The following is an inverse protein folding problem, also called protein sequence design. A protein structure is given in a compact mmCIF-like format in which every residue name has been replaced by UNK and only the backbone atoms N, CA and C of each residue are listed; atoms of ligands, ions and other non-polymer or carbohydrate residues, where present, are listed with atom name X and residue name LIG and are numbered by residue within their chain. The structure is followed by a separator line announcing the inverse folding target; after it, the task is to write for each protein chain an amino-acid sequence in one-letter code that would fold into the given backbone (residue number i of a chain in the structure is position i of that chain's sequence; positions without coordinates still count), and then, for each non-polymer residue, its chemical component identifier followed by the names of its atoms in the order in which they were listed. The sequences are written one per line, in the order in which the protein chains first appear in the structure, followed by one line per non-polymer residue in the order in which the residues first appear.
data_IF_607757544427
#
_entry.id   IF_607757544427
#
_cell.length_a   1.000
_cell.length_b   1.000
_cell.length_c   1.000
_cell.angle_alpha   90.00
_cell.angle_beta   90.00
_cell.angle_gamma   90.00
#
_symmetry.space_group_name_H-M   'P 1'
#
loop_
_entity.id
_entity.type
_entity.pdbx_description
1 polymer ?
#
# COMPACT_ATOMS: atom_id res chain seq x y z
N UNK A 1 -31.32 -23.55 20.96
CA UNK A 1 -31.33 -22.21 20.94
C UNK A 1 -29.61 -22.40 20.77
N UNK A 2 -28.82 -23.28 21.31
CA UNK A 2 -27.77 -23.55 21.69
C UNK A 2 -26.99 -23.70 21.06
N UNK A 3 -27.17 -24.40 19.89
CA UNK A 3 -26.37 -24.98 18.65
C UNK A 3 -26.06 -24.24 17.81
N UNK A 4 -26.68 -23.25 17.33
CA UNK A 4 -26.42 -22.28 16.42
C UNK A 4 -25.42 -21.43 16.40
N UNK A 5 -24.81 -20.95 18.03
CA UNK A 5 -23.68 -20.26 18.18
C UNK A 5 -22.59 -20.82 18.37
N UNK A 6 -22.19 -22.41 17.60
CA UNK A 6 -21.18 -22.92 17.85
C UNK A 6 -20.78 -23.27 16.29
N UNK A 7 -21.58 -23.32 15.25
CA UNK A 7 -21.23 -23.29 13.83
C UNK A 7 -20.91 -22.28 13.39
N UNK A 8 -20.32 -21.16 13.50
CA UNK A 8 -19.51 -20.20 13.06
C UNK A 8 -17.97 -20.65 13.33
N UNK A 9 -17.96 -21.02 14.35
CA UNK A 9 -16.37 -21.34 15.04
C UNK A 9 -15.60 -22.69 14.83
N UNK A 10 -16.68 -23.82 14.17
CA UNK A 10 -16.74 -25.03 13.66
C UNK A 10 -16.12 -24.31 11.99
N UNK A 11 -16.82 -23.71 11.45
CA UNK A 11 -16.10 -22.53 10.36
C UNK A 11 -14.94 -22.27 9.93
N UNK A 12 -14.82 -21.48 11.23
CA UNK A 12 -13.40 -20.82 11.02
C UNK A 12 -12.44 -21.63 11.86
N UNK A 13 -12.81 -23.33 12.79
CA UNK A 13 -11.51 -23.96 13.05
C UNK A 13 -10.54 -24.06 12.09
N UNK A 14 -10.51 -24.49 10.52
CA UNK A 14 -9.77 -25.45 9.71
C UNK A 14 -8.83 -23.78 9.25
N UNK A 15 -9.49 -22.74 9.34
CA UNK A 15 -8.44 -21.69 9.07
C UNK A 15 -8.03 -21.12 9.83
N UNK A 16 -7.97 -20.92 11.14
CA UNK A 16 -7.33 -20.99 12.43
C UNK A 16 -6.13 -21.55 12.81
N UNK A 17 -6.34 -22.94 12.23
CA UNK A 17 -5.44 -23.91 12.37
C UNK A 17 -4.55 -23.29 11.29
N UNK A 18 -4.52 -23.77 10.59
CA UNK A 18 -3.51 -23.39 9.53
C UNK A 18 -3.10 -21.69 9.52
N UNK A 19 -3.36 -20.60 10.06
CA UNK A 19 -3.38 -19.36 10.13
C UNK A 19 -1.88 -19.19 11.48
N UNK A 20 -2.76 -20.49 12.28
CA UNK A 20 -1.79 -20.66 13.63
C UNK A 20 -0.65 -21.22 13.35
N UNK A 21 -0.38 -22.25 12.40
CA UNK A 21 0.49 -23.19 12.33
C UNK A 21 1.43 -22.46 11.33
N UNK A 22 0.77 -21.37 10.43
CA UNK A 22 1.80 -21.10 9.18
C UNK A 22 2.00 -19.51 8.84
N UNK A 23 1.46 -18.55 10.31
CA UNK A 23 1.48 -17.64 10.01
C UNK A 23 2.05 -17.19 11.65
N UNK A 24 1.07 -17.44 13.22
CA UNK A 24 1.20 -17.49 14.18
C UNK A 24 2.40 -18.23 14.97
N UNK A 25 2.44 -19.46 14.37
CA UNK A 25 3.77 -19.97 14.91
C UNK A 25 5.44 -19.88 14.44
N UNK A 26 5.54 -19.33 13.41
CA UNK A 26 7.02 -18.65 12.40
C UNK A 26 6.89 -17.40 13.11
N UNK A 27 6.37 -16.58 13.41
CA UNK A 27 6.20 -15.21 14.06
C UNK A 27 6.77 -15.51 15.39
N UNK A 28 5.90 -15.99 15.99
CA UNK A 28 6.46 -16.02 17.78
C UNK A 28 7.67 -16.78 17.83
N UNK A 29 8.13 -18.10 16.95
CA UNK A 29 9.14 -18.64 17.09
C UNK A 29 9.99 -17.73 16.23
N UNK A 30 10.00 -16.75 15.52
CA UNK A 30 11.33 -15.57 15.25
C UNK A 30 11.60 -14.56 16.36
N UNK A 31 10.55 -14.46 17.01
CA UNK A 31 10.41 -13.46 18.12
C UNK A 31 10.88 -13.92 19.14
N UNK A 32 11.23 -15.16 19.47
CA UNK A 32 11.76 -16.23 20.46
C UNK A 32 13.31 -15.97 19.94
N UNK A 33 13.77 -16.64 18.58
CA UNK A 33 15.22 -16.26 18.19
C UNK A 33 15.70 -15.02 18.06
N UNK A 34 14.84 -14.29 18.00
CA UNK A 34 15.91 -12.58 18.09
C UNK A 34 16.11 -12.12 19.61
N UNK A 35 15.78 -13.19 20.58
CA UNK A 35 16.36 -12.83 22.42
C UNK A 35 17.23 -13.87 22.06
N UNK A 36 17.64 -14.76 21.29
CA UNK A 36 19.23 -15.45 21.21
C UNK A 36 20.42 -15.43 20.63
N UNK A 37 21.60 -15.52 20.71
CA UNK A 37 22.41 -15.96 19.96
C UNK A 37 23.45 -16.80 19.55
N UNK A 38 23.53 -17.45 18.38
CA UNK A 38 23.71 -18.63 17.59
C UNK A 38 25.53 -18.31 17.88
N UNK A 39 26.57 -18.92 18.97
CA UNK A 39 27.66 -19.37 19.16
C UNK A 39 28.09 -20.57 19.07
N UNK A 40 28.65 -20.76 17.68
CA UNK A 40 29.22 -22.11 16.93
C UNK A 40 27.98 -22.85 17.13
N UNK A 41 27.13 -22.64 17.20
CA UNK A 41 25.85 -23.74 17.28
C UNK A 41 24.89 -23.85 18.53
N UNK A 42 25.68 -23.24 19.77
CA UNK A 42 25.26 -22.89 20.84
C UNK A 42 24.56 -21.61 21.01
N UNK A 43 22.67 -21.77 21.51
CA UNK A 43 21.62 -20.72 21.16
C UNK A 43 22.23 -20.20 23.07
N UNK A 44 22.56 -19.14 23.19
CA UNK A 44 22.51 -18.30 24.11
C UNK A 44 21.62 -17.00 24.08
N UNK A 45 20.60 -17.31 25.19
CA UNK A 45 20.30 -16.25 25.74
C UNK A 45 20.61 -15.24 25.85
N UNK A 46 20.47 -13.65 24.92
CA UNK A 46 20.96 -12.62 25.46
C UNK A 46 20.21 -11.17 25.63
N UNK A 47 18.88 -11.68 25.67
CA UNK A 47 17.51 -10.46 25.78
C UNK A 47 17.76 -9.51 24.74
N UNK A 48 17.87 -8.52 24.84
CA UNK A 48 17.62 -7.33 24.43
C UNK A 48 18.87 -7.21 23.48
N UNK A 49 20.18 -7.39 23.47
CA UNK A 49 21.36 -7.53 23.07
C UNK A 49 21.47 -7.11 21.41
N UNK A 50 20.64 -8.49 20.63
CA UNK A 50 21.17 -8.09 19.54
C UNK A 50 20.45 -6.69 19.00
N UNK A 51 19.23 -6.04 19.31
CA UNK A 51 18.22 -5.16 19.41
C UNK A 51 19.26 -4.14 19.76
N UNK A 52 20.13 -3.87 20.29
CA UNK A 52 20.94 -2.74 20.51
C UNK A 52 22.13 -2.72 19.25
N UNK A 53 22.57 -4.04 18.91
CA UNK A 53 23.20 -3.84 17.72
C UNK A 53 22.72 -3.27 16.78
N UNK A 54 21.67 -4.14 16.18
CA UNK A 54 21.01 -3.62 14.94
C UNK A 54 20.85 -2.42 15.29
N UNK A 55 20.50 -1.80 16.23
CA UNK A 55 20.24 -0.13 16.16
C UNK A 55 21.28 0.28 16.20
N UNK A 56 22.62 -0.29 16.26
CA UNK A 56 23.44 0.94 16.10
C UNK A 56 24.20 0.13 14.23
N UNK A 57 23.29 -0.56 13.92
CA UNK A 57 23.90 -1.15 12.35
C UNK A 57 23.60 -0.21 11.14
N UNK A 58 24.34 0.97 10.84
CA UNK A 58 24.57 1.60 10.44
C UNK A 58 24.08 1.23 8.49
N UNK A 59 24.54 -0.13 7.96
CA UNK A 59 23.87 -0.82 6.89
C UNK A 59 22.37 -0.98 7.02
N UNK A 60 21.80 -1.62 8.13
CA UNK A 60 20.09 -1.93 8.13
C UNK A 60 19.63 -0.57 7.87
N UNK A 61 20.18 0.82 8.64
CA UNK A 61 19.21 1.82 8.76
C UNK A 61 19.91 2.04 7.60
N UNK A 62 20.59 2.55 6.79
CA UNK A 62 20.61 2.90 5.20
C UNK A 62 19.72 2.10 4.55
N UNK A 63 19.46 1.13 4.55
CA UNK A 63 18.54 -0.23 3.66
C UNK A 63 17.20 0.44 4.11
N UNK A 64 16.88 0.83 5.44
CA UNK A 64 15.10 1.17 5.70
C UNK A 64 15.18 2.59 5.26
N UNK A 65 16.05 3.51 5.34
CA UNK A 65 16.29 4.71 4.64
C UNK A 65 15.67 4.93 3.18
N UNK A 66 16.68 4.03 2.15
CA UNK A 66 16.43 4.03 0.75
C UNK A 66 15.20 3.18 0.35
N UNK A 67 14.32 2.19 1.33
CA UNK A 67 13.29 1.51 1.25
C UNK A 67 12.31 2.93 1.73
N UNK A 68 12.16 3.52 2.44
CA UNK A 68 10.94 4.79 2.81
C UNK A 68 11.52 6.07 1.65
N UNK A 69 12.49 5.80 1.16
CA UNK A 69 12.67 7.16 0.56
C UNK A 69 12.03 6.42 -1.15
N UNK A 70 12.29 5.01 -1.35
CA UNK A 70 11.23 4.92 -2.37
C UNK A 70 9.60 4.81 -2.12
N UNK A 71 9.74 4.12 -0.59
CA UNK A 71 8.12 4.00 -0.23
C UNK A 71 7.20 5.76 -0.79
N UNK A 72 8.07 6.85 -0.42
CA UNK A 72 7.53 8.07 -0.46
C UNK A 72 7.14 8.46 -1.80
N UNK A 73 8.41 8.27 -2.73
CA UNK A 73 8.43 8.69 -4.45
C UNK A 73 7.71 8.47 -5.18
N UNK A 74 8.01 6.94 -5.15
CA UNK A 74 7.44 5.76 -5.88
C UNK A 74 5.86 6.15 -5.73
N UNK A 75 5.67 5.79 -4.72
CA UNK A 75 3.96 5.61 -4.05
C UNK A 75 3.42 6.62 -4.52
N UNK A 76 3.79 8.06 -4.36
CA UNK A 76 2.84 9.38 -4.75
C UNK A 76 2.93 9.29 -5.87
N UNK A 77 4.05 9.08 -6.59
CA UNK A 77 3.96 8.96 -8.06
C UNK A 77 2.88 8.10 -8.90
N UNK A 78 2.84 6.90 -8.36
CA UNK A 78 2.29 5.54 -8.64
C UNK A 78 0.57 6.20 -8.85
N UNK A 79 0.45 6.93 -7.53
CA UNK A 79 -0.78 6.81 -7.19
C UNK A 79 -1.24 8.21 -7.86
N UNK A 80 -0.47 9.36 -8.22
CA UNK A 80 -0.85 10.57 -9.01
C UNK A 80 -1.49 10.04 -10.04
N UNK A 81 -0.55 9.18 -10.40
CA UNK A 81 -0.84 8.66 -12.20
C UNK A 81 -1.69 7.39 -12.65
N UNK A 82 -2.12 7.00 -10.92
CA UNK A 82 -3.07 6.39 -11.73
C UNK A 82 -4.44 7.05 -11.15
N UNK A 83 -4.44 7.18 -10.35
CA UNK A 83 -5.48 8.77 -10.17
C UNK A 83 -5.82 9.65 -11.51
N UNK A 84 -4.79 10.22 -11.74
CA UNK A 84 -4.60 11.24 -13.52
C UNK A 84 -5.62 10.04 -14.38
N UNK A 85 -5.00 8.94 -14.76
CA UNK A 85 -5.61 7.93 -15.46
C UNK A 85 -6.73 7.16 -15.43
N UNK A 86 -7.05 6.97 -14.00
CA UNK A 86 -8.42 7.14 -14.10
C UNK A 86 -9.64 8.33 -13.94
N UNK A 87 -9.50 9.03 -13.89
CA UNK A 87 -10.18 10.36 -14.05
C UNK A 87 -10.29 10.91 -15.57
N UNK A 88 -8.78 10.59 -16.68
CA UNK A 88 -9.11 10.08 -18.22
C UNK A 88 -10.27 9.46 -18.52
N UNK A 89 -9.89 8.12 -17.95
CA UNK A 89 -10.85 7.00 -18.57
C UNK A 89 -12.31 7.29 -18.29
N UNK A 90 -12.54 7.78 -16.83
CA UNK A 90 -14.33 8.59 -16.66
C UNK A 90 -14.52 9.09 -17.46
N UNK A 91 -13.86 10.40 -18.18
CA UNK A 91 -14.31 11.30 -18.91
C UNK A 91 -15.33 10.81 -19.96
N UNK A 92 -15.31 11.42 -20.53
CA UNK A 92 -16.80 11.15 -22.33
C UNK A 92 -16.06 10.95 -23.51
N UNK A 93 -14.60 11.49 -23.20
CA UNK A 93 -14.12 11.51 -24.53
C UNK A 93 -13.48 10.30 -24.97
N UNK A 94 -13.39 9.56 -23.85
CA UNK A 94 -12.64 7.74 -24.13
C UNK A 94 -14.06 7.01 -24.67
N UNK A 95 -13.78 6.60 -25.84
CA UNK A 95 -15.58 5.51 -25.93
C UNK A 95 -14.65 4.04 -25.93
N UNK A 96 -13.49 3.65 -25.80
CA UNK A 96 -13.22 2.57 -25.44
C UNK A 96 -12.64 2.25 -24.19
N UNK A 97 -12.79 2.55 -23.74
CA UNK A 97 -12.91 2.52 -21.76
C UNK A 97 -11.77 1.29 -21.41
N UNK A 98 -12.69 -0.02 -22.11
CA UNK A 98 -12.80 -1.59 -21.78
C UNK A 98 -10.76 -1.78 -22.39
N UNK A 99 -10.84 -1.49 -23.21
CA UNK A 99 -10.00 -1.29 -23.70
C UNK A 99 -8.79 -1.27 -23.15
N UNK A 100 -8.69 0.28 -23.09
CA UNK A 100 -7.65 1.05 -22.33
C UNK A 100 -7.12 0.65 -20.92
N UNK A 101 -8.17 0.06 -19.85
CA UNK A 101 -8.18 -0.70 -18.48
C UNK A 101 -7.58 -2.02 -19.40
N UNK A 102 -7.70 -2.83 -19.87
CA UNK A 102 -6.73 -4.15 -20.19
C UNK A 102 -5.57 -3.53 -20.34
N UNK A 103 -4.71 -2.73 -21.57
CA UNK A 103 -3.78 -2.36 -21.67
C UNK A 103 -2.84 -1.77 -20.55
N UNK A 104 -3.62 -1.32 -19.45
CA UNK A 104 -2.79 -0.54 -18.75
C UNK A 104 -3.00 -1.24 -17.51
N UNK A 105 -4.10 -2.28 -17.31
CA UNK A 105 -3.96 -3.48 -16.45
C UNK A 105 -2.44 -4.33 -16.66
N UNK A 106 -2.32 -4.84 -18.00
CA UNK A 106 -1.74 -6.22 -18.34
C UNK A 106 -0.09 -6.14 -18.23
N UNK A 107 0.59 -4.82 -17.47
CA UNK A 107 1.69 -4.96 -16.98
C UNK A 107 2.12 -5.78 -15.31
N UNK A 108 0.65 -5.06 -14.49
CA UNK A 108 0.28 -6.14 -13.15
C UNK A 108 0.27 -7.61 -13.40
N UNK A 109 -0.39 -8.36 -14.29
CA UNK A 109 -0.05 -9.66 -14.48
C UNK A 109 1.26 -10.58 -14.65
N UNK A 110 2.40 -9.12 -14.86
CA UNK A 110 3.55 -9.99 -15.46
C UNK A 110 4.47 -10.14 -13.99
N UNK A 111 4.65 -11.45 -13.93
CA UNK A 111 5.55 -11.73 -12.34
C UNK A 111 6.82 -10.74 -12.56
N UNK A 112 6.77 -10.20 -10.71
CA UNK A 112 8.00 -9.57 -11.02
C UNK A 112 9.27 -9.35 -11.03
N UNK A 113 9.73 -11.14 -11.10
CA UNK A 113 10.75 -11.57 -11.53
C UNK A 113 11.30 -11.46 -12.77
N UNK A 114 10.46 -11.95 -13.67
CA UNK A 114 9.78 -11.70 -15.56
C UNK A 114 10.81 -10.12 -15.25
N UNK A 115 9.53 -9.20 -14.62
CA UNK A 115 9.94 -7.99 -14.94
C UNK A 115 10.97 -6.80 -14.85
N UNK A 116 11.72 -7.95 -13.96
CA UNK A 116 13.17 -7.16 -13.13
C UNK A 116 14.27 -7.39 -14.50
N UNK A 117 13.87 -9.23 -15.00
CA UNK A 117 14.50 -9.34 -16.19
C UNK A 117 14.48 -8.86 -17.85
N UNK A 118 13.73 -8.21 -17.93
CA UNK A 118 13.04 -7.36 -19.32
C UNK A 118 13.50 -6.21 -19.12
N UNK A 119 13.13 -5.24 -17.72
CA UNK A 119 14.06 -4.01 -17.44
C UNK A 119 15.14 -3.94 -17.53
N UNK A 120 15.70 -5.21 -16.59
CA UNK A 120 17.13 -4.85 -16.34
C UNK A 120 17.50 -5.03 -18.48
N UNK A 121 17.36 -5.88 -19.17
CA UNK A 121 17.96 -6.08 -20.50
C UNK A 121 17.32 -4.74 -20.84
N UNK A 122 16.03 -3.54 -20.71
CA UNK A 122 15.64 -2.22 -21.57
C UNK A 122 17.00 -1.83 -21.23
N UNK A 123 17.35 -1.71 -19.67
CA UNK A 123 18.23 -0.47 -19.21
C UNK A 123 19.60 -0.54 -19.51
N UNK A 124 19.95 -2.20 -20.00
CA UNK A 124 21.56 -1.99 -20.41
C UNK A 124 21.96 -0.98 -21.56
N UNK A 125 22.60 -0.48 -21.60
CA UNK A 125 22.75 0.51 -22.78
C UNK A 125 23.72 -0.13 -24.02
N UNK A 126 24.09 -1.54 -23.64
CA UNK A 126 24.77 -2.43 -24.51
C UNK A 126 23.67 -2.76 -25.46
N UNK A 127 22.79 -3.65 -24.96
CA UNK A 127 21.33 -4.52 -25.58
C UNK A 127 20.13 -2.99 -25.86
N UNK A 128 20.09 -2.05 -25.19
CA UNK A 128 19.65 -1.00 -26.21
C UNK A 128 19.84 0.23 -26.69
N UNK A 129 20.14 -0.08 -28.19
CA UNK A 129 20.63 1.40 -28.51
C UNK A 129 20.15 2.96 -28.22
N UNK A 130 18.91 2.73 -28.24
CA UNK A 130 17.68 3.82 -27.72
C UNK A 130 18.17 4.72 -26.80
N UNK A 131 19.02 3.84 -25.79
CA UNK A 131 18.86 4.56 -24.34
C UNK A 131 19.96 5.52 -24.34
N UNK A 132 21.10 5.10 -25.83
CA UNK A 132 22.07 5.96 -25.91
C UNK A 132 22.03 7.56 -26.88
N UNK A 133 20.71 7.38 -27.36
CA UNK A 133 20.27 8.63 -28.03
C UNK A 133 19.99 9.53 -27.22
N UNK A 134 19.52 8.80 -25.66
CA UNK A 134 19.12 9.72 -24.51
C UNK A 134 20.48 10.12 -24.24
N UNK A 135 21.76 10.14 -24.20
CA UNK A 135 23.02 10.34 -24.14
C UNK A 135 22.91 11.63 -24.83
N UNK A 136 22.47 12.05 -26.00
CA UNK A 136 22.44 12.98 -26.63
C UNK A 136 21.91 14.23 -25.44
N UNK A 137 21.21 14.07 -24.77
CA UNK A 137 20.09 15.45 -23.95
C UNK A 137 20.63 15.42 -22.58
N UNK A 138 21.81 14.38 -22.27
CA UNK A 138 22.32 14.11 -21.17
C UNK A 138 23.74 14.85 -20.84
N UNK A 139 24.47 15.25 -21.82
CA UNK A 139 25.87 15.95 -22.08
C UNK A 139 26.92 14.74 -22.27
N UNK A 140 26.08 13.81 -23.38
CA UNK A 140 27.21 12.89 -23.68
C UNK A 140 27.24 11.37 -22.93
N UNK A 141 26.76 11.62 -21.46
CA UNK A 141 26.74 9.67 -21.33
C UNK A 141 25.48 9.43 -21.35
N UNK A 142 25.70 8.60 -21.83
CA UNK A 142 24.31 7.08 -21.58
C UNK A 142 23.74 7.37 -20.75
N UNK A 143 22.07 7.22 -20.13
CA UNK A 143 21.39 7.37 -19.10
C UNK A 143 21.73 5.62 -18.60
N UNK A 144 22.36 5.68 -17.47
CA UNK A 144 22.42 4.26 -17.03
C UNK A 144 21.78 3.77 -16.33
N UNK A 145 20.35 3.30 -15.91
CA UNK A 145 19.69 3.22 -14.51
C UNK A 145 19.90 1.61 -14.29
N UNK A 146 20.88 1.23 -14.48
CA UNK A 146 21.46 0.15 -13.73
C UNK A 146 22.96 0.61 -13.18
N UNK A 147 23.42 2.17 -12.92
CA UNK A 147 24.51 2.08 -12.35
C UNK A 147 24.06 2.33 -10.74
N UNK A 148 25.04 2.32 -10.06
CA UNK A 148 24.90 2.31 -8.08
C UNK A 148 23.88 3.24 -7.50
N UNK A 149 24.28 4.68 -8.04
CA UNK A 149 23.70 5.57 -8.01
C UNK A 149 22.11 5.81 -8.76
N UNK A 150 21.85 5.40 -9.69
CA UNK A 150 20.19 5.56 -10.48
C UNK A 150 19.80 4.00 -10.48
N UNK A 151 20.31 2.69 -9.87
CA UNK A 151 19.55 1.57 -9.89
C UNK A 151 18.08 1.58 -9.40
N UNK A 152 18.13 2.68 -7.92
CA UNK A 152 16.68 2.48 -7.22
C UNK A 152 15.73 3.35 -7.92
N UNK A 153 16.08 4.71 -8.75
CA UNK A 153 15.55 4.83 -9.99
C UNK A 153 14.58 3.99 -10.67
N UNK A 154 15.54 3.31 -11.40
CA UNK A 154 15.01 1.98 -12.27
C UNK A 154 13.84 1.34 -11.78
N UNK A 155 14.31 0.58 -10.26
CA UNK A 155 13.70 0.35 -9.62
C UNK A 155 11.87 0.65 -9.40
N UNK A 156 12.02 2.41 -9.06
CA UNK A 156 11.15 2.59 -9.08
C UNK A 156 9.84 3.01 -10.22
N UNK A 157 10.85 3.09 -11.07
CA UNK A 157 10.34 3.06 -12.38
C UNK A 157 9.45 1.69 -12.90
N UNK A 158 9.66 0.90 -12.67
CA UNK A 158 9.51 -0.74 -12.90
C UNK A 158 8.16 -0.93 -11.83
N UNK A 159 8.49 -0.71 -11.00
CA UNK A 159 7.10 -0.59 -9.60
C UNK A 159 6.02 0.55 -10.15
N UNK A 160 6.48 1.44 -10.73
CA UNK A 160 5.47 2.35 -11.31
C UNK A 160 4.70 1.54 -12.29
N UNK A 161 5.40 1.30 -13.59
CA UNK A 161 5.09 0.55 -14.65
C UNK A 161 3.67 -0.71 -13.96
N UNK A 162 4.74 -1.74 -13.31
CA UNK A 162 3.48 -2.75 -12.93
C UNK A 162 2.06 -2.46 -12.12
N UNK A 163 2.20 -1.21 -11.22
CA UNK A 163 1.12 -0.84 -10.36
C UNK A 163 -0.03 0.20 -10.90
N UNK A 164 0.87 0.94 -11.32
CA UNK A 164 -0.36 2.55 -11.95
C UNK A 164 -1.34 1.97 -12.26
N UNK A 165 -1.20 0.57 -13.42
CA UNK A 165 -2.70 0.02 -13.94
C UNK A 165 -3.66 -0.89 -12.62
N UNK A 166 -3.22 -1.14 -12.05
CA UNK A 166 -3.87 -2.06 -10.68
C UNK A 166 -4.00 -0.82 -9.85
N UNK A 167 -3.99 -0.13 -9.48
CA UNK A 167 -4.29 1.39 -8.51
C UNK A 167 -5.41 2.11 -9.60
N UNK A 168 -5.40 2.54 -10.57
CA UNK A 168 -5.85 3.06 -11.82
C UNK A 168 -7.56 2.17 -12.12
N UNK A 169 -7.08 1.02 -11.98
CA UNK A 169 -8.90 0.08 -11.93
C UNK A 169 -9.40 0.34 -10.76
N UNK A 170 -8.89 0.31 -9.89
CA UNK A 170 -9.46 0.54 -8.05
C UNK A 170 -10.06 2.04 -8.48
N UNK A 171 -9.54 2.75 -8.77
CA UNK A 171 -9.81 4.24 -8.69
C UNK A 171 -11.23 4.33 -9.55
N UNK A 172 -10.73 4.00 -10.93
CA UNK A 172 -11.81 3.96 -12.38
C UNK A 172 -13.29 3.08 -12.02
N UNK A 173 -13.25 1.62 -11.19
CA UNK A 173 -14.41 1.56 -10.73
C UNK A 173 -14.48 1.79 -9.58
N UNK A 174 -14.25 2.68 -8.88
CA UNK A 174 -15.01 3.56 -7.73
C UNK A 174 -15.44 4.89 -8.19
N UNK A 175 -14.74 5.46 -9.06
CA UNK A 175 -16.01 6.78 -9.83
C UNK A 175 -16.92 6.06 -10.84
N UNK A 176 -17.04 4.72 -11.24
CA UNK A 176 -18.48 4.58 -11.75
C UNK A 176 -19.67 3.97 -10.62
N UNK A 177 -18.58 4.14 -9.92
CA UNK A 177 -20.06 3.83 -8.85
C UNK A 177 -20.68 5.28 -8.28
N UNK A 178 -20.01 6.20 -8.68
CA UNK A 178 -20.95 7.88 -8.33
C UNK A 178 -22.06 7.88 -9.01
N UNK A 179 -23.29 8.00 -8.42
CA UNK A 179 -24.79 8.69 -9.09
C UNK A 179 -24.44 9.51 -10.18
N UNK A 180 -25.23 9.47 -10.92
CA UNK A 180 -25.26 10.16 -12.03
C UNK A 180 -25.97 11.26 -11.97
N UNK A 181 -26.58 11.96 -11.13
CA UNK A 181 -27.16 12.80 -10.57
C UNK A 181 -26.38 13.96 -10.12
N UNK A 182 -24.95 13.38 -9.35
CA UNK A 182 -24.07 14.34 -8.82
C UNK A 182 -23.45 14.91 -10.22
N UNK A 183 -23.31 14.45 -11.19
CA UNK A 183 -22.81 14.74 -12.39
C UNK A 183 -23.62 15.68 -13.10
N UNK A 184 -24.97 15.68 -13.03
CA UNK A 184 -25.93 16.66 -14.02
C UNK A 184 -26.11 17.75 -13.04
N UNK A 185 -26.21 17.87 -11.65
CA UNK A 185 -26.24 18.72 -10.81
C UNK A 185 -25.14 19.64 -10.87
N UNK A 186 -23.74 19.33 -11.27
CA UNK A 186 -22.81 19.41 -11.19
C UNK A 186 -22.87 20.15 -13.02
N UNK A 187 -23.22 19.79 -13.83
CA UNK A 187 -23.54 20.58 -15.21
C UNK A 187 -24.19 21.76 -15.30
N UNK A 188 -25.52 21.29 -14.61
CA UNK A 188 -26.65 22.38 -14.39
C UNK A 188 -26.09 23.71 -13.80
N UNK A 189 -24.68 23.62 -12.72
CA UNK A 189 -23.96 24.35 -11.36
C UNK A 189 -22.85 25.14 -12.34
N UNK A 190 -22.91 24.42 -13.98
CA UNK A 190 -22.11 25.55 -14.95
C UNK A 190 -20.21 25.03 -14.30
N UNK A 191 -20.10 23.88 -13.67
CA UNK A 191 -18.86 23.44 -13.35
C UNK A 191 -18.64 22.82 -14.32
N UNK A 192 -17.13 23.00 -14.92
CA UNK A 192 -16.20 22.23 -15.77
C UNK A 192 -15.70 20.95 -15.34
N UNK A 193 -14.88 20.05 -16.13
CA UNK A 193 -14.44 19.03 -16.39
C UNK A 193 -13.39 18.74 -14.63
N UNK A 194 -12.53 20.09 -14.78
CA UNK A 194 -11.88 20.48 -13.85
C UNK A 194 -12.25 20.58 -12.61
N UNK A 195 -13.20 21.22 -11.99
CA UNK A 195 -14.17 21.43 -11.37
C UNK A 195 -14.58 20.53 -10.69
N UNK A 196 -15.13 19.60 -11.58
CA UNK A 196 -16.29 18.26 -11.56
C UNK A 196 -15.06 17.24 -10.46
N UNK A 197 -13.88 17.19 -11.33
CA UNK A 197 -12.63 16.65 -10.85
C UNK A 197 -12.22 16.30 -9.59
N UNK A 198 -12.22 17.91 -8.81
CA UNK A 198 -11.81 18.54 -8.02
C UNK A 198 -12.46 18.40 -6.76
N UNK A 199 -13.48 18.92 -6.67
CA UNK A 199 -14.61 18.93 -5.87
C UNK A 199 -15.30 17.59 -5.76
N UNK A 200 -15.87 17.02 -6.47
CA UNK A 200 -17.20 16.14 -6.55
C UNK A 200 -15.88 14.88 -6.51
N UNK A 201 -15.28 14.44 -7.78
CA UNK A 201 -14.62 13.00 -8.12
C UNK A 201 -13.30 12.59 -6.68
N UNK A 202 -12.96 13.66 -6.40
CA UNK A 202 -11.55 13.31 -5.39
C UNK A 202 -12.10 13.57 -3.97
N UNK A 203 -13.43 14.07 -3.35
CA UNK A 203 -13.70 14.30 -2.21
C UNK A 203 -14.28 12.98 -1.86
N UNK A 204 -15.18 12.45 -3.26
CA UNK A 204 -15.76 10.82 -2.77
C UNK A 204 -14.60 9.69 -2.86
N UNK A 205 -13.43 9.82 -3.82
CA UNK A 205 -12.45 8.80 -3.84
C UNK A 205 -11.80 8.87 -2.76
N UNK A 206 -11.44 10.14 -1.63
CA UNK A 206 -10.97 9.96 -0.30
C UNK A 206 -10.14 8.46 0.20
N UNK A 207 -11.82 7.94 0.58
CA UNK A 207 -11.63 6.62 1.47
C UNK A 207 -10.64 5.65 0.52
N UNK A 208 -10.85 5.18 -1.02
CA UNK A 208 -10.26 4.80 -1.62
C UNK A 208 -9.08 4.85 -1.85
N UNK A 209 -8.82 6.58 -2.17
CA UNK A 209 -6.91 6.60 -2.05
C UNK A 209 -6.45 6.41 -0.89
N UNK A 210 -6.56 6.37 0.31
CA UNK A 210 -6.31 6.11 1.24
C UNK A 210 -6.16 5.08 1.57
N UNK A 211 -7.27 4.06 1.16
CA UNK A 211 -6.69 2.21 1.08
C UNK A 211 -5.97 2.30 0.08
N UNK A 212 -5.43 2.24 -1.28
CA UNK A 212 -4.90 2.46 -1.94
C UNK A 212 -3.43 2.45 -1.33
N UNK A 213 -3.53 3.94 -0.50
CA UNK A 213 -1.83 4.67 -0.45
C UNK A 213 -1.79 3.34 0.68
N UNK A 214 -2.42 2.88 1.60
CA UNK A 214 -1.81 1.54 2.90
C UNK A 214 -1.26 0.79 2.30
N UNK A 215 -1.93 0.22 1.75
CA UNK A 215 -1.55 -1.21 0.67
C UNK A 215 -0.13 -1.16 0.33
N UNK A 216 0.08 0.23 -0.58
CA UNK A 216 1.07 0.41 -1.61
C UNK A 216 2.12 0.98 -0.33
N UNK A 217 2.05 1.44 0.36
CA UNK A 217 3.40 1.86 1.92
C UNK A 217 3.89 0.17 2.06
N UNK A 218 2.25 -0.60 2.59
CA UNK A 218 2.95 -1.78 3.21
C UNK A 218 3.71 -2.94 1.86
N UNK A 219 3.32 -2.29 0.84
CA UNK A 219 4.07 -3.16 -0.16
C UNK A 219 4.90 -2.85 -0.66
N UNK A 220 5.62 -2.03 -0.51
CA UNK A 220 6.47 -0.80 -0.91
C UNK A 220 8.02 -1.49 -0.05
N UNK A 221 7.58 -1.50 1.27
CA UNK A 221 8.57 -2.35 2.54
C UNK A 221 8.77 -3.66 2.29
N UNK A 222 7.70 -4.33 1.76
CA UNK A 222 8.38 -6.00 0.94
C UNK A 222 9.70 -5.67 0.19
N UNK A 223 10.29 -4.52 -0.62
CA UNK A 223 10.82 -4.28 -1.87
C UNK A 223 12.01 -5.77 -1.72
N UNK A 224 11.78 -6.33 -2.22
CA UNK A 224 13.28 -7.67 -2.61
C UNK A 224 13.67 -7.75 -3.94
N UNK A 225 12.35 -8.45 -4.07
CA UNK A 225 12.20 -9.34 -5.76
C UNK A 225 13.21 -8.41 -6.79
N UNK A 226 12.87 -7.22 -7.22
CA UNK A 226 13.70 -6.26 -8.15
C UNK A 226 14.86 -6.29 -7.70
N UNK A 227 15.09 -5.70 -6.96
CA UNK A 227 16.61 -5.53 -6.25
C UNK A 227 17.57 -6.75 -6.55
N UNK A 228 17.12 -7.63 -5.95
CA UNK A 228 17.44 -8.77 -5.72
C UNK A 228 17.90 -9.68 -7.18
N UNK A 229 16.86 -9.73 -8.19
CA UNK A 229 16.89 -10.09 -9.44
C UNK A 229 17.93 -8.87 -9.97
N UNK A 230 18.17 -7.82 -10.16
CA UNK A 230 19.60 -6.70 -11.09
C UNK A 230 20.44 -7.08 -10.29
N UNK A 231 20.49 -7.61 -8.55
CA UNK A 231 21.80 -7.85 -8.23
C UNK A 231 22.74 -8.65 -9.60
N UNK A 232 22.09 -9.71 -10.14
CA UNK A 232 23.01 -10.48 -11.17
C UNK A 232 23.76 -9.44 -12.46
N UNK A 233 22.83 -8.35 -13.15
CA UNK A 233 22.85 -7.93 -14.02
C UNK A 233 23.34 -7.01 -13.46
N UNK A 234 23.61 -5.69 -12.38
CA UNK A 234 24.62 -4.68 -11.99
C UNK A 234 24.72 -4.78 -10.50
N UNK A 235 26.12 -3.82 -9.84
CA UNK A 235 26.20 -4.02 -8.75
C UNK A 235 25.17 -3.23 -7.48
N UNK A 236 24.62 -4.21 -6.79
CA UNK A 236 23.66 -4.09 -5.64
C UNK A 236 24.26 -4.43 -4.65
N UNK A 237 24.59 -3.99 -3.27
CA UNK A 237 24.70 -4.47 -2.11
C UNK A 237 23.89 -5.43 -1.59
N UNK A 238 24.25 -6.49 -0.94
CA UNK A 238 23.60 -7.43 -0.24
C UNK A 238 22.45 -6.70 0.49
N UNK A 239 23.04 -5.66 1.05
CA UNK A 239 22.10 -4.95 2.33
C UNK A 239 21.17 -3.63 1.41
N UNK A 240 21.04 -4.04 -0.35
CA UNK A 240 20.47 -2.97 -0.47
C UNK A 240 18.83 -2.42 -0.05
N UNK A 241 18.44 -3.62 0.20
CA UNK A 241 16.81 -3.19 1.20
C UNK A 241 17.06 -3.92 2.99
N UNK A 242 15.91 -4.04 3.60
CA UNK A 242 15.85 -4.11 4.55
C UNK A 242 16.05 -6.13 4.46
N UNK A 243 15.06 -6.02 3.67
CA UNK A 243 14.48 -7.73 2.91
C UNK A 243 15.60 -8.37 2.77
N UNK A 244 16.57 -8.09 1.56
CA UNK A 244 18.02 -8.58 1.48
C UNK A 244 18.62 -8.57 2.07
N UNK A 245 18.70 -7.58 3.34
CA UNK A 245 19.65 -7.78 4.16
C UNK A 245 19.17 -9.06 5.63
N UNK A 246 17.97 -9.12 5.73
CA UNK A 246 17.63 -10.15 6.32
C UNK A 246 17.59 -11.17 5.50
N UNK A 247 18.07 -11.46 4.52
CA UNK A 247 17.45 -12.73 3.61
C UNK A 247 18.77 -13.25 3.83
N UNK A 248 20.08 -12.69 3.64
CA UNK A 248 21.13 -12.51 3.27
C UNK A 248 22.25 -12.63 4.89
N UNK A 249 21.65 -12.38 6.07
CA UNK A 249 22.04 -12.79 7.11
C UNK A 249 21.49 -13.91 7.50
N UNK A 250 20.42 -14.32 7.69
CA UNK A 250 19.98 -15.97 7.20
C UNK A 250 20.45 -16.60 6.57
N UNK A 251 20.27 -16.22 5.35
CA UNK A 251 20.95 -17.55 4.23
C UNK A 251 22.07 -17.55 3.56
N UNK A 252 23.34 -16.45 3.82
CA UNK A 252 24.20 -16.46 3.15
C UNK A 252 25.30 -16.05 4.21
N UNK A 253 24.72 -15.34 5.22
CA UNK A 253 25.65 -15.77 6.77
C UNK A 253 25.15 -16.60 7.68
N UNK A 254 24.22 -17.54 7.71
CA UNK A 254 23.95 -18.70 8.31
C UNK A 254 23.47 -17.70 10.10
N UNK A 255 23.27 -16.97 10.38
CA UNK A 255 22.93 -15.82 11.55
C UNK A 255 21.48 -15.77 11.40
N UNK A 256 20.89 -16.70 11.81
CA UNK A 256 19.51 -17.15 12.00
C UNK A 256 19.05 -16.21 12.92
N UNK A 257 19.41 -15.95 14.30
CA UNK A 257 18.92 -15.02 15.22
C UNK A 257 19.20 -13.32 15.01
N UNK A 258 20.40 -12.68 14.49
CA UNK A 258 20.24 -11.72 14.16
C UNK A 258 19.45 -11.68 12.73
N UNK A 259 19.04 -11.98 11.84
CA UNK A 259 17.98 -12.05 10.91
C UNK A 259 16.76 -11.84 11.70
N UNK A 260 16.59 -12.93 12.42
CA UNK A 260 15.07 -13.02 13.14
C UNK A 260 15.20 -11.33 13.84
N UNK A 261 15.68 -10.82 14.50
CA UNK A 261 15.88 -9.75 15.25
C UNK A 261 15.92 -8.61 14.20
N UNK A 262 16.48 -8.38 12.93
CA UNK A 262 16.13 -7.20 11.95
C UNK A 262 14.75 -7.32 11.30
N UNK A 263 14.30 -8.84 11.13
CA UNK A 263 12.95 -9.01 10.84
C UNK A 263 11.73 -8.08 11.65
N UNK A 264 12.12 -9.22 12.83
CA UNK A 264 11.15 -7.99 13.88
C UNK A 264 11.35 -6.60 14.26
N UNK A 265 12.68 -6.05 14.02
CA UNK A 265 13.06 -4.35 13.80
C UNK A 265 12.03 -4.20 12.86
N UNK A 266 12.04 -4.77 11.62
CA UNK A 266 11.63 -4.13 10.20
C UNK A 266 9.88 -3.53 10.54
N UNK A 267 9.20 -5.25 11.11
CA UNK A 267 7.95 -5.24 11.46
C UNK A 267 7.46 -4.43 12.75
N UNK A 268 7.97 -3.82 13.58
CA UNK A 268 8.09 -2.75 14.59
C UNK A 268 7.95 -1.37 13.99
N UNK A 269 8.83 -1.18 12.95
CA UNK A 269 8.84 0.34 11.84
C UNK A 269 7.87 0.25 11.08
N UNK A 270 7.59 -0.78 10.28
CA UNK A 270 6.35 -1.00 9.55
C UNK A 270 5.10 -0.79 9.92
N UNK A 271 4.56 -1.34 11.24
CA UNK A 271 3.49 -0.93 11.75
C UNK A 271 3.52 0.31 12.53
N UNK A 272 4.99 1.14 13.30
CA UNK A 272 4.85 2.21 13.37
C UNK A 272 3.93 3.16 12.46
N UNK A 273 4.80 2.85 11.15
CA UNK A 273 4.92 3.70 10.04
C UNK A 273 3.18 3.75 9.71
N UNK A 274 2.62 2.71 9.41
CA UNK A 274 1.07 1.86 9.24
C UNK A 274 0.09 2.39 10.09
N UNK A 275 0.67 2.72 11.50
CA UNK A 275 -0.27 3.27 12.67
C UNK A 275 -0.29 5.09 12.42
N UNK A 276 0.58 5.52 12.14
CA UNK A 276 0.89 6.65 11.81
C UNK A 276 0.45 7.44 11.07
N UNK A 277 0.88 6.82 9.73
CA UNK A 277 0.06 7.37 8.58
C UNK A 277 -1.85 6.55 8.54
N UNK A 278 -2.45 5.80 9.23
CA UNK A 278 -3.78 5.69 8.96
C UNK A 278 -4.36 7.06 10.33
N UNK A 279 -3.51 7.18 11.85
CA UNK A 279 -3.98 8.04 12.41
C UNK A 279 -3.94 9.44 11.96
N UNK A 280 -3.24 10.02 11.24
CA UNK A 280 -2.70 11.28 10.41
C UNK A 280 -4.10 11.14 9.08
N UNK A 281 -4.33 10.38 8.83
CA UNK A 281 -5.63 10.07 7.96
C UNK A 281 -6.71 10.15 8.57
N UNK A 282 -7.10 9.57 9.70
CA UNK A 282 -8.09 8.75 10.31
C UNK A 282 -8.94 10.33 10.82
N UNK A 283 -9.00 11.73 10.49
CA UNK A 283 -9.80 12.79 10.45
C UNK A 283 -10.79 12.44 9.65
N UNK A 284 -11.97 12.45 9.41
CA UNK A 284 -13.71 12.84 9.06
C UNK A 284 -14.73 12.29 9.26
N UNK A 285 -14.53 10.32 9.45
CA UNK A 285 -15.97 10.16 9.10
C UNK A 285 -16.36 9.35 10.78
N UNK A 286 -15.80 9.87 11.89
CA UNK A 286 -16.39 9.69 13.42
C UNK A 286 -17.06 10.91 13.66
N UNK A 287 -15.83 12.14 13.46
CA UNK A 287 -16.47 13.42 13.98
C UNK A 287 -17.42 13.70 13.01
N UNK A 288 -17.81 13.67 12.14
CA UNK A 288 -19.19 14.02 11.28
C UNK A 288 -20.83 12.92 11.15
N UNK A 289 -19.74 11.54 11.73
CA UNK A 289 -20.96 10.64 12.22
C UNK A 289 -21.56 11.32 13.73
N UNK A 290 -20.59 11.51 14.59
CA UNK A 290 -20.84 12.26 15.69
C UNK A 290 -21.79 13.42 15.59
N UNK A 291 -21.73 14.61 15.13
CA UNK A 291 -21.91 15.87 14.89
C UNK A 291 -23.82 15.46 14.05
N UNK A 292 -24.08 14.61 13.07
CA UNK A 292 -25.04 14.02 12.70
C UNK A 292 -26.00 13.67 13.77
N UNK A 293 -25.48 12.45 14.22
CA UNK A 293 -26.38 11.43 15.30
C UNK A 293 -26.36 12.67 16.17
N UNK A 294 -25.74 13.77 17.05
CA UNK A 294 -26.62 14.37 18.08
C UNK A 294 -27.40 15.58 17.26
N UNK A 295 -27.07 16.30 16.30
CA UNK A 295 -28.19 16.65 15.80
C UNK A 295 -29.33 16.10 15.47
N UNK A 296 -29.52 14.73 14.88
CA UNK A 296 -31.17 14.20 14.86
C UNK A 296 -31.78 14.07 16.12
N UNK A 297 -30.96 13.55 17.21
CA UNK A 297 -31.42 13.21 18.63
C UNK A 297 -32.07 14.65 19.20
N UNK A 298 -31.33 15.88 18.84
CA UNK A 298 -31.74 17.36 19.23
C UNK A 298 -32.90 17.54 18.41
N UNK A 299 -33.64 17.49 17.67
CA UNK A 299 -34.56 17.68 16.97
C UNK A 299 -35.49 16.98 17.26
N UNK A 300 -35.80 15.08 17.70
CA UNK A 300 -36.32 14.72 17.81
C UNK A 300 -36.99 15.00 18.98
N UNK A 301 -36.50 15.27 20.42
CA UNK A 301 -36.77 15.69 21.39
C UNK A 301 -37.58 16.47 21.58
N UNK A 302 -37.85 18.38 20.74
CA UNK A 302 -38.74 19.24 20.48
C UNK A 302 -39.48 18.93 20.61
N UNK A 303 -39.85 18.03 19.54
CA UNK A 303 -41.52 17.87 18.39
C UNK A 303 -42.46 16.84 19.32
N UNK A 304 -41.72 15.95 20.58
CA UNK A 304 -43.04 15.09 21.17
C UNK A 304 -43.27 16.33 22.30
N UNK A 305 -43.46 17.55 23.18
CA UNK A 305 -44.01 17.95 23.87
C UNK A 305 -45.60 18.65 23.56
N UNK A 306 -46.25 18.52 22.35
CA UNK A 306 -46.97 19.29 21.48
C UNK A 306 -48.10 18.29 21.45
N UNK A 307 -48.53 16.73 21.78
CA UNK A 307 -49.66 16.35 21.78
C UNK A 307 -50.66 16.00 23.02
N UNK A 308 -51.07 16.77 24.31
CA UNK A 308 -51.91 16.77 24.83
C UNK A 308 -53.61 16.37 24.38
N UNK A 309 -53.73 15.34 23.87
CA UNK A 309 -55.51 14.79 23.41
C UNK A 309 -56.06 15.54 24.30
N UNK A 310 -57.43 16.39 23.97
CA UNK A 310 -58.58 16.88 24.05
C UNK A 310 -59.19 15.62 23.02
N UNK A 311 -60.15 14.92 24.01
CA UNK A 311 -61.46 14.06 23.09
C UNK A 311 -62.21 13.00 23.83
N UNK A 312 -63.01 13.24 24.72
CA UNK A 312 -64.24 12.56 25.11
C UNK A 312 -65.56 13.28 24.93
N UNK A 313 -66.45 13.05 24.02
CA UNK A 313 -67.66 13.19 23.66
C UNK A 313 -68.64 13.10 24.56
N UNK A 314 -70.03 13.37 24.93
CA UNK A 314 -71.60 13.23 24.66
C UNK A 314 -71.91 11.72 24.63
N UNK A 315 -72.71 11.60 26.11
CA UNK A 315 -73.38 10.68 26.29
C UNK A 315 -74.83 11.17 26.64
N UNK A 316 -75.59 10.70 25.24
CA UNK A 316 -77.09 10.72 25.56
C UNK A 316 -78.00 11.34 27.23
N UNK A 317 -79.04 12.11 27.11
CA UNK A 317 -80.76 11.90 26.96
C UNK A 317 -80.67 13.74 26.66
#
# INVERSE_FOLDING_TARGET
MLKIRRVPYIFLTPFLILFALFFVFPFVYSLILSLFVNIQGDYKFVGLTNYLTAWEDKSFWYAVYRVAYYGVVQVTIMLVLALVLALFLDSRYVKNKALFRVIYFLPYAVPGVIAAIMWGFLYSPDLNPILSIFGIFTGGKPLNLLDSGTVLYGIMNMATWAWTGYNMTIYFASLTSIPIELYDAAKIDGCNEFQTAWHIKLPLLKQVIVMTTVLSIIGSLQLFNEPYVLSSLTSIPATFTPNMDIYNMAFAYGNFTYSATLSITLVLITFVASLLFMYATSERTTAKKKKVGNKIISHTTVSSSTLSYTGEGEKTI
#
